data_IF_005261586868
#
_entry.id   IF_005261586868
#
_cell.length_a   1.000
_cell.length_b   1.000
_cell.length_c   1.000
_cell.angle_alpha   90.00
_cell.angle_beta   90.00
_cell.angle_gamma   90.00
#
_symmetry.space_group_name_H-M   'P 1'
#
loop_
_entity.id
_entity.type
_entity.pdbx_description
1 polymer ?
#
# COMPACT_ATOMS: atom_id res chain seq x y z
N UNK A 1 27.48 5.86 16.33
CA UNK A 1 25.34 4.84 16.03
C UNK A 1 24.61 5.28 14.59
N UNK A 2 24.05 4.27 14.24
CA UNK A 2 23.60 4.44 12.94
C UNK A 2 22.50 4.66 13.21
N UNK A 3 22.12 6.14 12.24
CA UNK A 3 20.57 6.62 12.06
C UNK A 3 20.00 5.90 11.54
N UNK A 4 18.53 5.49 11.70
CA UNK A 4 17.95 5.05 10.62
C UNK A 4 17.19 5.93 9.59
N UNK A 5 17.54 5.49 7.96
CA UNK A 5 16.56 5.95 7.18
C UNK A 5 15.86 6.15 7.45
N UNK A 6 14.32 6.55 7.11
CA UNK A 6 13.12 6.87 7.12
C UNK A 6 12.95 6.04 5.34
N UNK A 7 12.26 5.27 5.28
CA UNK A 7 12.25 4.22 4.18
C UNK A 7 11.27 4.93 3.21
N UNK A 8 11.83 4.97 1.88
CA UNK A 8 11.26 5.73 0.74
C UNK A 8 9.63 5.30 0.62
N UNK A 9 8.80 6.16 -0.02
CA UNK A 9 7.38 5.55 0.23
C UNK A 9 6.99 6.15 -1.04
N UNK A 10 6.47 5.90 -2.17
CA UNK A 10 6.40 6.41 -3.72
C UNK A 10 5.20 7.25 -3.16
N UNK A 11 4.17 7.89 -3.99
CA UNK A 11 3.26 8.04 -3.72
C UNK A 11 2.02 7.31 -4.17
N UNK A 12 2.73 6.17 -5.17
CA UNK A 12 1.40 4.86 -5.46
C UNK A 12 1.39 4.16 -4.30
N UNK A 13 2.83 3.91 -3.84
CA UNK A 13 2.63 3.14 -2.56
C UNK A 13 1.84 3.75 -1.58
N UNK A 14 2.00 4.94 -1.09
CA UNK A 14 1.09 5.28 -0.33
C UNK A 14 -0.10 5.64 -0.15
N UNK A 15 -0.80 5.28 -1.30
CA UNK A 15 -2.19 5.56 -2.02
C UNK A 15 -2.93 4.00 -1.55
N UNK A 16 -1.65 3.22 -2.37
CA UNK A 16 -2.04 2.04 -1.74
C UNK A 16 -2.12 1.47 -0.31
N UNK A 17 -1.23 1.87 0.48
CA UNK A 17 -1.20 1.81 1.85
C UNK A 17 -2.22 2.38 2.30
N UNK A 18 -2.90 3.48 1.59
CA UNK A 18 -3.76 3.78 2.44
C UNK A 18 -5.40 3.55 2.52
N UNK A 19 -5.56 3.08 1.03
CA UNK A 19 -6.60 2.13 0.79
C UNK A 19 -6.05 0.68 1.92
N UNK A 20 -5.12 0.05 2.20
CA UNK A 20 -4.88 -1.04 2.99
C UNK A 20 -5.23 -1.19 4.21
N UNK A 21 -5.15 0.38 5.14
CA UNK A 21 -4.82 0.51 6.56
C UNK A 21 -6.68 0.70 6.61
N UNK A 22 -6.99 1.85 5.80
CA UNK A 22 -8.37 2.30 6.08
C UNK A 22 -9.37 1.44 5.94
N UNK A 23 -9.36 0.67 4.82
CA UNK A 23 -10.41 -0.54 4.25
C UNK A 23 -10.06 -1.62 4.67
N UNK A 24 -8.92 -2.37 4.69
CA UNK A 24 -8.62 -3.54 5.43
C UNK A 24 -7.74 -4.27 4.03
N UNK A 25 -7.87 -5.91 4.04
CA UNK A 25 -7.25 -6.56 2.80
C UNK A 25 -7.95 -6.17 1.88
N UNK A 26 -7.51 -6.16 0.48
CA UNK A 26 -7.97 -6.24 -0.93
C UNK A 26 -7.60 -6.81 -1.93
N UNK A 27 -8.01 -7.23 -2.86
CA UNK A 27 -7.74 -7.70 -4.18
C UNK A 27 -6.80 -6.68 -4.71
N UNK A 28 -5.97 -7.05 -5.58
CA UNK A 28 -5.04 -5.83 -6.40
C UNK A 28 -6.44 -5.58 -7.25
N UNK A 29 -7.46 -6.02 -8.24
CA UNK A 29 -8.32 -5.34 -8.67
C UNK A 29 -9.46 -3.70 -7.89
N UNK A 30 -9.90 -4.84 -6.32
CA UNK A 30 -10.04 -3.72 -5.63
C UNK A 30 -9.73 -2.34 -5.59
N UNK A 31 -8.13 -2.71 -5.01
CA UNK A 31 -7.17 -1.18 -5.39
C UNK A 31 -7.36 -0.70 -6.19
N UNK A 32 -7.22 -1.16 -7.78
CA UNK A 32 -7.53 -0.35 -8.66
C UNK A 32 -8.81 0.57 -9.06
N UNK A 33 -9.99 -0.55 -8.75
CA UNK A 33 -11.53 0.27 -8.58
C UNK A 33 -11.32 1.57 -7.65
N UNK A 34 -10.79 1.14 -6.67
CA UNK A 34 -11.19 2.55 -5.55
C UNK A 34 -10.24 3.61 -5.44
N UNK A 35 -9.33 3.00 -6.62
CA UNK A 35 -8.25 4.74 -6.81
C UNK A 35 -9.01 5.51 -7.49
N UNK A 36 -10.09 5.12 -8.02
CA UNK A 36 -10.79 5.93 -8.76
C UNK A 36 -10.20 6.78 -10.02
N UNK A 37 -9.45 5.96 -10.75
CA UNK A 37 -8.33 6.26 -11.96
C UNK A 37 -7.22 6.77 -11.37
N UNK A 38 -6.72 6.81 -9.82
CA UNK A 38 -5.38 7.26 -10.02
C UNK A 38 -4.47 6.08 -9.88
N UNK A 39 -4.94 5.08 -9.92
CA UNK A 39 -3.93 3.85 -10.28
C UNK A 39 -4.42 2.79 -11.19
N UNK A 40 -3.70 2.47 -12.43
CA UNK A 40 -3.99 1.79 -13.33
C UNK A 40 -3.39 0.16 -13.49
N UNK A 41 -4.15 -0.70 -13.69
CA UNK A 41 -4.09 -1.61 -13.78
C UNK A 41 -2.86 -2.42 -13.74
N UNK A 42 -1.82 -1.91 -14.67
CA UNK A 42 -1.09 -2.38 -15.08
C UNK A 42 0.78 -1.96 -13.62
N UNK A 43 0.27 -0.71 -13.57
CA UNK A 43 1.07 -0.40 -12.41
C UNK A 43 0.57 -1.02 -10.98
N UNK A 44 -0.36 -1.00 -10.71
CA UNK A 44 -0.66 -1.63 -9.36
C UNK A 44 0.30 -3.03 -9.60
N UNK A 45 0.14 -3.84 -10.02
CA UNK A 45 0.60 -5.19 -9.94
C UNK A 45 2.34 -4.82 -9.68
N UNK A 46 2.81 -4.17 -10.56
CA UNK A 46 4.10 -4.27 -10.26
C UNK A 46 3.96 -3.06 -8.97
N UNK A 47 3.69 -2.64 -8.81
CA UNK A 47 3.66 -1.71 -7.59
C UNK A 47 3.48 -2.38 -6.20
N UNK A 48 2.43 -3.21 -6.02
CA UNK A 48 2.71 -4.55 -5.31
C UNK A 48 3.53 -5.29 -5.27
N UNK A 49 3.75 -5.94 -5.84
CA UNK A 49 5.10 -6.90 -6.14
C UNK A 49 6.01 -5.83 -5.62
N UNK A 50 6.12 -4.58 -5.48
CA UNK A 50 7.79 -3.80 -5.08
C UNK A 50 7.45 -3.55 -3.21
N UNK A 51 6.14 -3.27 -3.03
CA UNK A 51 5.82 -2.68 -1.59
C UNK A 51 5.92 -4.92 -0.96
N UNK A 52 5.43 -5.82 -1.46
CA UNK A 52 5.83 -7.02 -1.27
C UNK A 52 7.34 -7.22 -0.58
N UNK A 53 8.65 -6.69 -1.52
CA UNK A 53 9.91 -7.05 -1.17
C UNK A 53 10.71 -5.92 -0.33
N UNK A 54 9.44 -5.06 0.14
CA UNK A 54 10.03 -3.92 1.34
C UNK A 54 9.42 -4.07 2.45
N UNK A 55 8.39 -4.98 2.46
CA UNK A 55 8.32 -5.64 3.81
C UNK A 55 6.74 -4.86 3.54
N UNK A 56 5.93 -3.80 3.35
CA UNK A 56 5.38 -2.79 3.45
C UNK A 56 3.99 -4.13 3.56
N UNK A 57 3.72 -4.85 2.64
CA UNK A 57 2.71 -5.70 2.98
C UNK A 57 2.74 -6.71 2.36
N UNK A 58 1.56 -7.80 2.70
CA UNK A 58 1.86 -9.29 2.47
C UNK A 58 0.64 -10.06 1.83
N UNK A 59 0.75 -10.84 0.94
CA UNK A 59 -0.01 -11.36 0.02
C UNK A 59 -0.13 -12.97 0.44
N UNK A 60 -1.97 -12.85 0.21
CA UNK A 60 -2.35 -14.27 0.30
C UNK A 60 -3.08 -14.86 -0.49
N UNK A 61 -2.69 -16.18 -1.12
CA UNK A 61 -2.96 -16.47 -2.37
C UNK A 61 -4.44 -17.24 -2.14
N UNK A 62 -5.61 -17.12 -2.54
CA UNK A 62 -7.06 -17.46 -2.44
C UNK A 62 -7.40 -18.24 -3.26
N UNK A 63 -7.60 -19.38 -3.14
CA UNK A 63 -8.03 -20.24 -3.96
C UNK A 63 -9.72 -19.75 -4.77
N UNK A 64 -9.87 -19.91 -5.94
CA UNK A 64 -10.55 -19.84 -6.93
C UNK A 64 -12.06 -20.07 -6.34
N UNK A 65 -13.17 -19.35 -5.64
CA UNK A 65 -14.06 -19.15 -5.06
C UNK A 65 -15.08 -20.22 -5.84
N UNK A 66 -15.10 -20.45 -7.12
CA UNK A 66 -15.76 -21.80 -8.00
C UNK A 66 -14.82 -22.02 -8.86
N UNK A 67 -15.43 -23.00 -9.62
CA UNK A 67 -15.13 -24.08 -10.90
C UNK A 67 -14.64 -22.91 -11.87
N UNK A 68 -13.63 -23.01 -12.33
CA UNK A 68 -13.17 -22.18 -13.64
C UNK A 68 -12.76 -20.64 -13.15
N UNK A 69 -12.78 -20.19 -11.65
CA UNK A 69 -12.91 -18.63 -12.09
C UNK A 69 -11.08 -19.01 -11.50
N UNK A 70 -10.72 -17.78 -11.81
CA UNK A 70 -9.08 -17.81 -11.48
C UNK A 70 -8.61 -17.75 -10.36
N UNK A 71 -7.50 -17.97 -9.39
CA UNK A 71 -7.24 -17.82 -7.79
C UNK A 71 -7.36 -16.53 -7.86
N UNK A 72 -7.14 -15.48 -7.07
CA UNK A 72 -6.86 -14.53 -6.36
C UNK A 72 -5.61 -14.14 -5.41
N UNK A 73 -5.31 -13.09 -5.24
CA UNK A 73 -4.39 -12.64 -3.92
C UNK A 73 -4.78 -11.78 -3.40
N UNK A 74 -5.07 -11.39 -2.14
CA UNK A 74 -5.29 -10.99 -1.26
C UNK A 74 -4.34 -10.34 -0.38
N UNK A 75 -4.19 -9.03 -0.54
CA UNK A 75 -3.21 -7.97 0.13
C UNK A 75 -3.49 -7.31 1.27
N UNK A 76 -2.60 -7.23 2.19
CA UNK A 76 -2.81 -6.86 3.83
C UNK A 76 -1.79 -5.85 3.87
N UNK A 77 -1.62 -4.68 4.69
CA UNK A 77 -1.02 -4.10 5.12
C UNK A 77 0.02 -4.64 6.56
N UNK A 78 1.56 -5.20 6.45
CA UNK A 78 2.17 -5.53 7.76
C UNK A 78 1.95 -4.61 8.85
N UNK A 79 2.51 -5.02 10.13
CA UNK A 79 2.65 -3.79 10.69
C UNK A 79 3.62 -2.65 10.53
N UNK A 80 5.09 -3.78 9.91
CA UNK A 80 5.78 -2.40 9.62
C UNK A 80 5.32 -1.42 8.46
N UNK A 81 4.39 -2.00 7.69
CA UNK A 81 4.06 -0.81 6.38
C UNK A 81 3.28 0.06 7.27
N UNK A 82 2.23 -0.40 8.07
CA UNK A 82 1.68 0.97 8.98
C UNK A 82 2.25 1.90 9.57
N UNK A 83 3.40 1.41 10.45
CA UNK A 83 4.53 2.15 11.05
C UNK A 83 5.17 3.18 9.88
N UNK A 84 5.46 2.70 8.44
CA UNK A 84 6.07 3.68 7.92
C UNK A 84 4.71 4.65 7.29
N UNK A 85 3.16 4.39 7.24
CA UNK A 85 2.70 5.08 6.75
C UNK A 85 2.53 6.04 7.71
N UNK A 86 2.18 6.06 9.12
CA UNK A 86 2.01 6.77 10.12
C UNK A 86 3.10 7.73 10.21
N UNK A 87 4.43 7.50 9.98
CA UNK A 87 5.60 8.20 9.99
C UNK A 87 6.18 9.55 8.89
N UNK A 88 5.25 8.18 7.73
CA UNK A 88 5.49 9.73 6.48
C UNK A 88 4.04 10.39 7.28
N UNK A 89 3.36 10.44 7.78
CA UNK A 89 1.95 11.13 7.44
C UNK A 89 2.08 12.27 8.91
N UNK A 90 3.02 11.87 9.41
CA UNK A 90 3.73 12.67 10.59
C UNK A 90 4.77 13.68 10.11
N UNK A 91 5.62 13.08 9.26
CA UNK A 91 6.22 14.17 8.56
C UNK A 91 5.45 15.06 7.82
N UNK A 92 4.71 14.95 6.78
CA UNK A 92 4.28 15.53 6.18
C UNK A 92 2.72 16.73 6.97
N UNK A 93 2.41 16.40 7.89
CA UNK A 93 1.49 17.16 8.71
C UNK A 93 2.56 18.42 9.63
N UNK A 94 3.91 17.98 10.01
CA UNK A 94 4.69 19.07 10.28
C UNK A 94 5.29 19.65 9.66
N UNK A 95 5.33 19.53 8.08
CA UNK A 95 5.77 20.23 7.34
C UNK A 95 4.43 21.33 6.40
N UNK A 96 3.01 20.77 6.81
CA UNK A 96 2.22 21.33 6.22
C UNK A 96 1.93 22.82 7.45
N UNK A 97 2.37 21.90 8.83
CA UNK A 97 2.29 23.40 9.90
C UNK A 97 3.16 24.36 9.61
N UNK A 98 4.43 24.08 9.37
CA UNK A 98 5.46 25.25 9.01
C UNK A 98 5.31 26.09 8.09
N UNK A 99 4.95 25.25 6.67
CA UNK A 99 4.47 25.43 5.39
C UNK A 99 3.06 26.74 5.99
N UNK A 100 2.37 26.55 6.46
CA UNK A 100 1.30 27.26 6.35
C UNK A 100 1.27 29.01 7.38
N UNK A 101 2.53 29.18 7.95
CA UNK A 101 3.09 29.92 8.18
C UNK A 101 3.38 31.40 7.63
#
# INVERSE_FOLDING_TARGET
MKVARLPTLSNKERLILDQLVAGGPKYGLQVVDDSRGALKRGTVYVTLGRMEQKGLIESRHEPAARSGALPRRMYHTTAYGRRVLDAWSAVARALAVEGAR
#
